data_IF_688286751466
#
_entry.id   IF_688286751466
#
_cell.length_a   1.000
_cell.length_b   1.000
_cell.length_c   1.000
_cell.angle_alpha   90.00
_cell.angle_beta   90.00
_cell.angle_gamma   90.00
#
_symmetry.space_group_name_H-M   'P 1'
#
loop_
_entity.id
_entity.type
_entity.pdbx_description
1 polymer ?
#
# COMPACT_ATOMS: atom_id res chain seq x y z
N UNK A 1 -9.38 13.81 0.95
CA UNK A 1 -7.90 12.86 0.23
C UNK A 1 -8.45 11.24 -0.41
N UNK A 2 -9.20 11.20 -1.52
CA UNK A 2 -9.20 9.81 -2.34
C UNK A 2 -8.44 9.72 -3.21
N UNK A 3 -7.86 10.70 -4.16
CA UNK A 3 -6.34 10.93 -4.51
C UNK A 3 -5.19 10.23 -4.12
N UNK A 4 -4.57 10.53 -2.97
CA UNK A 4 -3.64 10.58 -2.16
C UNK A 4 -3.74 9.03 -1.75
N UNK A 5 -4.68 8.40 -1.18
CA UNK A 5 -4.72 6.95 -0.83
C UNK A 5 -4.98 6.16 -1.65
N UNK A 6 -5.62 6.39 -3.02
CA UNK A 6 -5.20 5.49 -4.47
C UNK A 6 -3.61 5.72 -4.88
N UNK A 7 -3.16 6.41 -4.82
CA UNK A 7 -1.68 6.91 -5.10
C UNK A 7 -0.99 6.10 -3.95
N UNK A 8 -1.28 6.26 -2.65
CA UNK A 8 -0.39 4.90 -1.95
C UNK A 8 -0.61 3.52 -2.28
N UNK A 9 -1.89 2.97 -2.43
CA UNK A 9 -2.38 1.82 -2.97
C UNK A 9 -1.24 1.38 -4.12
N UNK A 10 -1.25 2.06 -5.03
CA UNK A 10 -0.81 2.05 -6.55
C UNK A 10 0.77 1.94 -6.11
N UNK A 11 0.96 2.99 -5.68
CA UNK A 11 2.53 2.95 -5.36
C UNK A 11 2.89 1.73 -4.45
N UNK A 12 2.60 1.73 -3.31
CA UNK A 12 2.80 0.51 -2.32
C UNK A 12 2.76 -0.89 -3.16
N UNK A 13 1.39 -1.68 -3.37
CA UNK A 13 1.26 -2.22 -4.11
C UNK A 13 1.63 -2.65 -5.44
N UNK A 14 1.05 -1.92 -6.35
CA UNK A 14 1.37 -1.91 -7.28
C UNK A 14 2.57 -2.06 -8.00
N UNK A 15 3.72 -0.63 -7.74
CA UNK A 15 5.41 -0.77 -8.08
C UNK A 15 5.92 -1.49 -7.29
N UNK A 16 5.47 -1.91 -5.74
CA UNK A 16 6.20 -2.97 -4.79
C UNK A 16 6.27 -4.54 -5.20
N UNK A 17 4.66 -4.60 -5.57
CA UNK A 17 5.29 -5.98 -6.13
C UNK A 17 5.28 -6.16 -7.38
N UNK A 18 5.47 -5.27 -8.52
CA UNK A 18 6.39 -5.11 -9.88
C UNK A 18 7.76 -5.03 -9.16
N UNK A 19 8.18 -4.48 -8.63
CA UNK A 19 9.82 -4.38 -8.11
C UNK A 19 10.50 -6.06 -7.49
N UNK A 20 9.24 -6.47 -6.66
CA UNK A 20 9.68 -8.09 -6.60
C UNK A 20 9.46 -9.23 -7.48
N UNK A 21 8.76 -8.77 -8.90
CA UNK A 21 8.15 -9.74 -9.43
C UNK A 21 9.54 -9.56 -10.34
N UNK A 22 10.86 -8.16 -10.80
CA UNK A 22 11.94 -8.32 -11.55
C UNK A 22 13.13 -9.06 -10.79
N UNK A 23 13.12 -8.43 -9.45
CA UNK A 23 14.29 -9.21 -8.59
C UNK A 23 13.84 -10.61 -8.65
N UNK A 24 12.77 -11.44 -8.80
CA UNK A 24 12.64 -12.86 -8.68
C UNK A 24 12.67 -13.49 -10.29
N UNK A 25 12.16 -12.97 -11.41
CA UNK A 25 12.91 -12.66 -12.06
C UNK A 25 14.73 -12.76 -12.74
N UNK A 26 15.06 -12.11 -11.89
CA UNK A 26 16.54 -11.77 -11.61
C UNK A 26 17.64 -13.14 -11.07
N UNK A 27 16.63 -13.67 -10.13
CA UNK A 27 16.97 -14.66 -9.12
C UNK A 27 17.16 -16.22 -9.88
N UNK A 28 16.14 -16.15 -10.89
CA UNK A 28 15.62 -17.33 -11.75
C UNK A 28 16.11 -17.40 -12.86
N UNK A 29 17.37 -16.15 -12.94
CA UNK A 29 18.19 -15.90 -14.22
C UNK A 29 19.74 -15.96 -14.41
N UNK A 30 20.34 -15.63 -13.11
CA UNK A 30 21.64 -15.31 -12.43
C UNK A 30 21.80 -16.54 -11.50
N UNK A 31 22.30 -17.52 -11.41
CA UNK A 31 22.93 -17.86 -10.10
C UNK A 31 23.60 -17.00 -9.28
N UNK A 32 23.42 -17.45 -8.12
CA UNK A 32 24.15 -17.07 -6.72
C UNK A 32 23.84 -15.02 -6.04
N UNK A 33 22.62 -14.70 -6.41
CA UNK A 33 21.65 -13.62 -6.14
C UNK A 33 20.97 -13.85 -4.92
N UNK A 34 21.78 -13.99 -3.49
CA UNK A 34 20.91 -14.06 -2.47
C UNK A 34 19.44 -13.75 -2.14
N UNK A 35 19.22 -12.71 -3.27
CA UNK A 35 17.68 -12.05 -2.80
C UNK A 35 16.47 -12.20 -3.81
N UNK A 36 15.41 -12.42 -3.71
CA UNK A 36 14.32 -12.87 -4.51
C UNK A 36 14.40 -14.70 -4.83
N UNK A 37 14.45 -15.00 -3.61
CA UNK A 37 13.84 -16.77 -3.30
C UNK A 37 12.15 -16.47 -3.25
N UNK A 38 11.52 -17.20 -3.42
CA UNK A 38 9.78 -17.44 -3.19
C UNK A 38 9.69 -17.03 -1.74
N UNK A 39 10.37 -17.69 -0.86
CA UNK A 39 9.89 -16.85 0.61
C UNK A 39 10.19 -15.50 0.94
N UNK A 40 11.26 -14.54 0.21
CA UNK A 40 11.76 -13.68 0.40
C UNK A 40 10.79 -12.96 -0.30
N UNK A 41 10.54 -13.13 -1.35
CA UNK A 41 9.30 -12.36 -2.10
C UNK A 41 8.25 -12.36 -1.82
N UNK A 42 7.97 -13.42 -1.47
CA UNK A 42 6.69 -13.34 -0.19
C UNK A 42 6.75 -12.10 1.05
N UNK A 43 7.77 -12.55 1.66
CA UNK A 43 8.10 -11.33 2.52
C UNK A 43 7.87 -10.09 2.25
N UNK A 44 8.62 -9.70 0.86
CA UNK A 44 8.16 -8.09 0.83
C UNK A 44 7.12 -7.99 -0.14
N UNK A 45 6.34 -8.85 -0.25
CA UNK A 45 4.91 -8.53 -0.91
C UNK A 45 4.13 -8.15 0.49
N UNK A 46 4.22 -8.64 1.36
CA UNK A 46 3.69 -9.04 3.22
C UNK A 46 3.65 -7.34 3.22
N UNK A 47 5.31 -7.27 3.43
CA UNK A 47 5.83 -5.61 4.36
C UNK A 47 5.56 -4.82 3.02
N UNK A 48 5.00 -4.52 1.77
CA UNK A 48 4.59 -3.75 0.74
C UNK A 48 2.77 -3.15 1.29
N UNK A 49 2.11 -4.53 1.14
CA UNK A 49 0.73 -4.43 1.56
C UNK A 49 0.59 -3.70 2.86
N UNK A 50 1.48 -4.57 3.95
CA UNK A 50 1.17 -3.73 5.34
C UNK A 50 1.68 -2.38 5.49
N UNK A 51 2.49 -1.77 4.52
CA UNK A 51 3.06 -0.53 4.57
C UNK A 51 1.79 0.59 3.86
N UNK A 52 1.68 0.12 2.61
CA UNK A 52 0.43 0.41 2.19
C UNK A 52 -1.22 0.94 2.66
N UNK A 53 -1.23 -0.57 3.50
CA UNK A 53 -2.51 -0.08 4.63
C UNK A 53 -2.22 0.80 5.87
N UNK A 54 -0.85 0.87 6.61
CA UNK A 54 -0.57 1.70 7.76
C UNK A 54 -0.83 3.68 6.89
N UNK A 55 0.03 3.86 5.44
CA UNK A 55 0.18 4.66 4.91
C UNK A 55 -1.64 5.24 4.63
N UNK A 56 -2.28 4.53 4.16
CA UNK A 56 -4.16 4.93 3.87
C UNK A 56 -4.78 5.35 5.19
N UNK A 57 -3.94 4.34 6.12
CA UNK A 57 -4.90 4.71 7.55
C UNK A 57 -4.30 6.33 8.05
N UNK A 58 -3.35 6.05 8.33
CA UNK A 58 -2.42 7.24 8.78
C UNK A 58 -3.02 8.64 8.19
N UNK A 59 -2.89 9.09 6.48
CA UNK A 59 -3.41 9.40 5.76
C UNK A 59 -5.18 10.13 6.39
N UNK A 60 -5.84 9.47 6.28
CA UNK A 60 -7.15 9.33 6.54
C UNK A 60 -7.26 9.45 8.02
N UNK A 61 -6.59 9.41 9.01
CA UNK A 61 -6.29 9.58 10.38
C UNK A 61 -6.59 11.53 10.52
N UNK A 62 -4.96 11.85 9.87
CA UNK A 62 -4.55 12.73 9.69
C UNK A 62 -5.66 13.99 9.15
N UNK A 63 -6.46 13.47 7.89
CA UNK A 63 -7.29 14.17 7.30
C UNK A 63 -8.07 14.79 7.91
N UNK A 64 -8.91 13.83 8.67
CA UNK A 64 -9.89 13.81 9.66
C UNK A 64 -9.57 14.87 10.88
N UNK A 65 -8.50 14.55 11.34
CA UNK A 65 -8.43 15.53 12.71
C UNK A 65 -7.48 16.94 12.31
N UNK A 66 -7.53 17.41 11.36
CA UNK A 66 -7.52 18.81 10.52
C UNK A 66 -8.61 18.91 9.88
N UNK A 67 -9.55 18.25 9.41
CA UNK A 67 -11.04 18.85 9.22
C UNK A 67 -11.96 18.80 9.91
N UNK A 68 -12.40 18.95 10.99
CA UNK A 68 -13.56 18.06 11.94
C UNK A 68 -14.82 18.99 11.18
N UNK A 69 -15.32 19.85 10.46
CA UNK A 69 -16.50 20.29 9.94
C UNK A 69 -16.54 19.47 9.00
N UNK A 70 -15.73 18.52 7.99
CA UNK A 70 -16.07 17.62 7.50
C UNK A 70 -15.99 16.19 8.18
N UNK A 71 -16.03 15.93 9.20
CA UNK A 71 -16.31 14.69 9.82
C UNK A 71 -17.73 14.91 10.52
N UNK A 72 -18.35 16.05 10.97
CA UNK A 72 -19.55 15.93 11.25
C UNK A 72 -20.37 16.03 10.19
N UNK A 73 -20.41 16.46 9.27
CA UNK A 73 -20.76 16.11 7.44
C UNK A 73 -20.98 14.72 7.27
N UNK A 74 -19.69 13.96 7.43
CA UNK A 74 -19.87 12.46 6.75
C UNK A 74 -20.31 11.38 8.10
N UNK A 75 -20.76 11.96 9.17
CA UNK A 75 -21.35 11.38 10.19
C UNK A 75 -23.06 11.74 9.86
N UNK A 76 -23.52 12.19 9.16
CA UNK A 76 -24.52 13.01 9.06
C UNK A 76 -25.73 12.78 8.05
N UNK A 77 -24.76 11.99 7.22
CA UNK A 77 -24.59 11.20 5.86
C UNK A 77 -25.26 9.91 5.89
N UNK A 78 -26.67 9.04 5.82
CA UNK A 78 -26.98 7.90 6.16
C UNK A 78 -26.59 7.38 5.17
N UNK A 79 -26.30 5.62 5.76
CA UNK A 79 -25.80 4.52 5.00
C UNK A 79 -26.44 4.94 3.31
N UNK A 80 -25.74 4.98 2.31
CA UNK A 80 -26.54 4.08 1.00
C UNK A 80 -27.68 3.32 0.83
N UNK A 81 -28.78 3.24 1.31
CA UNK A 81 -29.65 2.28 0.89
C UNK A 81 -29.64 1.39 -0.48
#
# INVERSE_FOLDING_TARGET
SYGVMLLCGAAGMGFGAFNEIVEFVATLTVPDTNVGGYINTGWDLVANMVGAIMACTWIKLRYAAANPSVSSVMESEPPLS
#
